data_IF_401319428259
#
_entry.id   IF_401319428259
#
_cell.length_a   1.000
_cell.length_b   1.000
_cell.length_c   1.000
_cell.angle_alpha   90.00
_cell.angle_beta   90.00
_cell.angle_gamma   90.00
#
_symmetry.space_group_name_H-M   'P 1'
#
loop_
_entity.id
_entity.type
_entity.pdbx_description
1 polymer ?
#
# COMPACT_ATOMS: atom_id res chain seq x y z
N UNK A 1 -9.79 4.50 3.21
CA UNK A 1 -8.51 3.83 2.56
C UNK A 1 -9.14 3.09 1.64
N UNK A 2 -9.67 2.37 1.34
CA UNK A 2 -10.26 1.40 0.41
C UNK A 2 -10.64 2.31 -0.64
N UNK A 3 -11.98 3.53 -0.47
CA UNK A 3 -12.54 3.80 -1.31
C UNK A 3 -11.46 5.04 -2.14
N UNK A 4 -10.39 5.61 -1.01
CA UNK A 4 -9.27 6.55 -1.38
C UNK A 4 -8.75 5.97 -2.03
N UNK A 5 -8.09 4.40 -2.38
CA UNK A 5 -7.46 3.93 -3.50
C UNK A 5 -8.45 3.26 -4.56
N UNK A 6 -9.42 3.09 -4.55
CA UNK A 6 -9.91 3.27 -5.45
C UNK A 6 -10.36 3.98 -6.84
N UNK A 7 -10.52 5.07 -5.54
CA UNK A 7 -10.20 6.52 -6.39
C UNK A 7 -9.49 7.10 -7.16
N UNK A 8 -8.21 7.00 -6.15
CA UNK A 8 -6.90 7.24 -7.03
C UNK A 8 -6.59 6.62 -8.58
N UNK A 9 -7.10 4.87 -8.50
CA UNK A 9 -6.59 4.24 -9.64
C UNK A 9 -7.69 4.90 -10.43
N UNK A 10 -9.24 4.77 -9.93
CA UNK A 10 -9.84 6.13 -11.05
C UNK A 10 -9.48 6.70 -11.98
N UNK A 11 -8.45 7.69 -11.13
CA UNK A 11 -8.70 9.00 -11.26
C UNK A 11 -7.18 9.01 -12.51
N UNK A 12 -6.44 7.91 -12.07
CA UNK A 12 -5.18 8.04 -13.28
C UNK A 12 -5.79 6.93 -14.39
N UNK A 13 -6.37 6.14 -14.55
CA UNK A 13 -7.42 5.45 -15.65
C UNK A 13 -7.86 6.67 -16.40
N UNK A 14 -9.21 7.35 -15.69
CA UNK A 14 -9.66 8.18 -16.64
C UNK A 14 -8.88 9.54 -17.16
N UNK A 15 -8.01 9.83 -16.31
CA UNK A 15 -7.11 10.97 -16.54
C UNK A 15 -7.70 12.01 -15.81
N UNK A 16 -8.55 11.86 -14.93
CA UNK A 16 -9.61 12.71 -13.92
C UNK A 16 -8.47 13.77 -13.05
N UNK A 17 -7.96 14.77 -13.35
CA UNK A 17 -7.45 15.48 -12.89
C UNK A 17 -8.25 16.27 -11.12
N UNK A 18 -9.66 16.38 -11.73
CA UNK A 18 -10.46 17.11 -10.43
C UNK A 18 -10.60 15.73 -9.51
N UNK A 19 -10.82 14.48 -9.47
CA UNK A 19 -10.66 13.42 -8.80
C UNK A 19 -9.37 13.72 -7.94
N UNK A 20 -8.55 13.27 -8.87
CA UNK A 20 -6.87 13.15 -8.28
C UNK A 20 -6.96 15.05 -6.80
N UNK A 21 -7.40 15.44 -7.48
CA UNK A 21 -7.17 16.94 -6.52
C UNK A 21 -7.75 17.24 -5.07
N UNK A 22 -9.52 15.91 -5.61
CA UNK A 22 -10.54 15.92 -4.41
C UNK A 22 -9.36 14.98 -3.79
N UNK A 23 -8.84 13.88 -4.06
CA UNK A 23 -8.18 12.59 -3.02
C UNK A 23 -7.48 13.22 -2.30
N UNK A 24 -6.41 14.53 -2.86
CA UNK A 24 -5.29 15.23 -1.82
C UNK A 24 -5.80 16.16 -0.88
N UNK A 25 -6.95 16.71 -0.94
CA UNK A 25 -7.88 17.36 -0.40
C UNK A 25 -8.59 16.76 0.85
N UNK A 26 -8.99 15.61 0.77
CA UNK A 26 -9.81 14.78 1.56
C UNK A 26 -8.82 13.93 2.71
N UNK A 27 -7.35 14.53 2.21
CA UNK A 27 -6.20 13.43 3.14
C UNK A 27 -6.42 13.17 4.39
N UNK A 28 -6.66 14.32 5.27
CA UNK A 28 -6.99 14.76 6.51
C UNK A 28 -7.48 13.88 6.76
N UNK A 29 -8.77 13.64 6.41
CA UNK A 29 -10.11 13.01 7.23
C UNK A 29 -9.62 11.26 8.16
N UNK A 30 -8.15 10.54 6.78
CA UNK A 30 -8.05 9.31 7.23
C UNK A 30 -7.26 9.83 8.54
N UNK A 31 -6.45 10.34 8.47
CA UNK A 31 -5.24 11.00 9.30
C UNK A 31 -6.33 11.47 11.07
N UNK A 32 -7.48 11.85 10.94
CA UNK A 32 -8.46 12.25 11.85
C UNK A 32 -8.86 11.08 12.50
N UNK A 33 -9.43 9.72 11.68
CA UNK A 33 -9.78 8.19 11.89
C UNK A 33 -8.60 7.79 12.70
N UNK A 34 -7.30 7.57 12.25
CA UNK A 34 -6.16 6.88 12.88
C UNK A 34 -5.97 7.72 13.89
N UNK A 35 -5.53 9.11 14.46
CA UNK A 35 -5.96 9.67 15.48
C UNK A 35 -6.82 9.46 16.89
N UNK A 36 -7.84 9.51 16.00
CA UNK A 36 -9.40 8.85 17.17
C UNK A 36 -9.43 7.45 17.74
N UNK A 37 -8.39 6.65 16.60
CA UNK A 37 -8.38 5.42 17.22
C UNK A 37 -7.13 5.35 18.19
N UNK A 38 -6.18 5.68 18.11
CA UNK A 38 -4.90 6.03 19.64
C UNK A 38 -5.85 6.51 20.71
N UNK A 39 -5.98 7.63 19.98
CA UNK A 39 -7.27 8.38 21.74
C UNK A 39 -8.05 7.33 22.50
N UNK A 40 -8.90 6.60 21.15
CA UNK A 40 -10.20 5.57 22.06
C UNK A 40 -9.05 4.63 22.34
N UNK A 41 -8.09 3.63 22.32
CA UNK A 41 -7.25 3.04 22.55
C UNK A 41 -6.54 3.53 23.86
N UNK A 42 -5.84 4.11 24.33
CA UNK A 42 -5.06 5.21 25.26
C UNK A 42 -6.06 5.25 26.18
N UNK A 43 -7.43 5.60 26.18
CA UNK A 43 -8.52 5.75 27.24
C UNK A 43 -8.90 4.20 27.51
N UNK A 44 -8.80 3.51 26.92
CA UNK A 44 -8.90 1.93 27.14
C UNK A 44 -8.13 1.64 28.14
N UNK A 45 -6.77 1.73 27.57
CA UNK A 45 -5.40 1.42 28.46
C UNK A 45 -5.64 1.62 29.73
N UNK A 46 -5.84 3.08 29.73
CA UNK A 46 -5.58 3.80 31.67
C UNK A 46 -7.04 3.44 32.24
N UNK A 47 -8.24 3.43 31.89
CA UNK A 47 -9.41 3.14 32.09
C UNK A 47 -9.62 1.69 32.58
N UNK A 48 -9.62 0.92 31.70
CA UNK A 48 -9.50 -0.58 32.20
C UNK A 48 -8.70 -1.54 31.80
N UNK A 49 -7.52 -0.88 31.92
CA UNK A 49 -6.26 -2.12 32.58
C UNK A 49 -7.04 -3.62 31.74
N UNK A 50 -6.87 -3.72 30.53
CA UNK A 50 -7.29 -5.00 29.59
C UNK A 50 -5.92 -5.96 29.60
N UNK A 51 -6.35 -6.91 29.94
CA UNK A 51 -5.70 -7.90 30.20
C UNK A 51 -5.24 -9.32 29.11
N UNK A 52 -4.29 -10.27 28.78
CA UNK A 52 -4.10 -10.78 28.10
C UNK A 52 -4.93 -10.99 26.30
N UNK A 53 -5.93 -11.15 26.01
CA UNK A 53 -6.28 -11.12 24.78
C UNK A 53 -7.24 -9.56 24.50
N UNK A 54 -7.60 -8.81 25.69
CA UNK A 54 -8.10 -7.67 25.36
C UNK A 54 -7.15 -6.72 25.24
N UNK A 55 -5.71 -6.89 26.45
CA UNK A 55 -4.70 -6.38 25.76
C UNK A 55 -3.89 -6.63 23.90
N UNK A 56 -4.26 -7.18 23.52
CA UNK A 56 -3.68 -8.08 22.36
C UNK A 56 -4.82 -7.44 21.46
N UNK A 57 -5.95 -7.38 21.51
CA UNK A 57 -6.84 -6.30 20.52
C UNK A 57 -6.39 -5.21 20.46
N UNK A 58 -6.37 -4.29 21.87
CA UNK A 58 -6.14 -2.76 22.00
C UNK A 58 -4.70 -2.49 20.86
N UNK A 59 -4.10 -3.22 20.86
CA UNK A 59 -2.66 -3.39 20.28
C UNK A 59 -2.78 -3.34 18.79
N UNK A 60 -3.21 -4.73 18.49
CA UNK A 60 -4.07 -5.17 16.99
C UNK A 60 -4.88 -3.56 16.37
N UNK A 61 -5.51 -2.95 17.16
CA UNK A 61 -6.80 -2.06 16.54
C UNK A 61 -5.49 -0.67 16.41
N UNK A 62 -4.59 -0.24 17.16
CA UNK A 62 -3.76 0.64 16.80
C UNK A 62 -2.52 0.47 15.20
N UNK A 63 -2.10 -0.97 15.28
CA UNK A 63 -1.20 -1.09 14.59
C UNK A 63 -1.67 -1.19 12.97
N UNK A 64 -3.24 -2.08 13.33
CA UNK A 64 -3.73 -1.99 11.51
C UNK A 64 -4.02 -0.49 10.89
N UNK A 65 -4.75 0.62 12.16
CA UNK A 65 -5.06 1.85 12.15
C UNK A 65 -4.54 2.68 11.23
N UNK A 66 -2.69 2.48 12.18
CA UNK A 66 -1.24 2.98 11.30
C UNK A 66 -0.85 2.38 9.94
N UNK A 67 -1.26 0.84 9.62
CA UNK A 67 -1.06 0.66 8.25
C UNK A 67 -1.90 0.71 7.77
N UNK A 68 -3.44 1.01 7.53
CA UNK A 68 -4.35 1.44 7.00
C UNK A 68 -4.38 2.77 6.62
N UNK A 69 -3.44 3.81 7.29
CA UNK A 69 -3.50 5.24 7.16
C UNK A 69 -2.44 5.56 6.26
N UNK A 70 -1.25 4.87 6.43
CA UNK A 70 -0.16 4.90 5.41
C UNK A 70 -0.34 3.94 3.91
N UNK A 71 -1.47 3.10 3.57
CA UNK A 71 -2.07 3.13 2.50
C UNK A 71 -2.26 4.14 2.15
N UNK A 72 -3.53 4.95 2.77
CA UNK A 72 -4.02 6.41 2.40
C UNK A 72 -3.09 6.98 1.90
N UNK A 73 -2.18 7.40 2.40
CA UNK A 73 -1.07 8.15 2.53
C UNK A 73 -0.60 7.93 1.07
N UNK A 74 -0.17 6.96 0.82
CA UNK A 74 0.27 6.54 -0.50
C UNK A 74 -0.74 6.40 -1.88
N UNK A 75 -2.32 6.01 -1.44
CA UNK A 75 -2.90 6.51 -2.19
C UNK A 75 -2.78 8.36 -2.67
N UNK A 76 -2.87 8.88 -1.47
CA UNK A 76 -2.77 10.41 -1.83
C UNK A 76 -1.59 10.75 -2.48
N UNK A 77 -0.50 9.90 -2.25
CA UNK A 77 0.58 10.06 -3.96
C UNK A 77 0.87 10.01 -4.51
N UNK A 78 -0.19 9.01 -5.05
CA UNK A 78 -0.74 8.54 -6.05
C UNK A 78 -1.37 8.84 -6.80
N UNK A 79 -2.25 10.06 -6.34
CA UNK A 79 -3.16 11.13 -6.76
C UNK A 79 -1.92 12.08 -6.99
N UNK A 80 -1.47 12.74 -6.29
CA UNK A 80 -0.28 14.10 -6.54
C UNK A 80 0.60 13.81 -7.87
N UNK A 81 1.12 12.22 -8.18
CA UNK A 81 1.80 12.30 -9.25
C UNK A 81 1.01 11.81 -10.42
N UNK A 82 -0.64 11.78 -10.52
CA UNK A 82 -0.88 11.71 -11.35
C UNK A 82 -1.57 13.24 -11.90
N UNK A 83 -1.61 13.89 -11.26
CA UNK A 83 -1.64 14.96 -12.14
C UNK A 83 -0.74 15.63 -13.03
N UNK A 84 0.42 15.59 -12.79
CA UNK A 84 1.34 15.91 -13.89
C UNK A 84 1.50 14.79 -14.81
N UNK A 85 1.12 13.64 -15.04
CA UNK A 85 1.24 12.94 -15.49
C UNK A 85 0.12 13.05 -16.75
N UNK A 86 -1.21 13.51 -16.37
CA UNK A 86 -2.38 13.99 -16.88
C UNK A 86 -1.82 14.88 -18.01
N UNK A 87 -0.64 16.08 -17.71
CA UNK A 87 -0.76 17.46 -18.45
C UNK A 87 0.24 16.77 -19.40
N UNK A 88 1.13 15.53 -19.08
CA UNK A 88 2.23 14.93 -20.44
C UNK A 88 1.79 14.71 -21.42
N UNK A 89 2.15 15.33 -22.48
CA UNK A 89 1.70 14.97 -23.90
C UNK A 89 1.88 13.68 -24.41
N UNK A 90 3.10 13.32 -23.72
CA UNK A 90 3.85 12.05 -24.22
C UNK A 90 2.78 10.76 -23.81
N UNK A 91 2.61 10.21 -24.53
CA UNK A 91 1.53 8.85 -24.15
C UNK A 91 2.35 7.32 -23.90
N UNK A 92 2.43 6.98 -22.32
CA UNK A 92 3.00 6.26 -22.20
C UNK A 92 2.28 4.71 -22.27
N UNK A 93 2.89 4.18 -22.94
CA UNK A 93 1.76 2.43 -23.35
C UNK A 93 2.04 1.82 -21.63
N UNK A 94 2.85 1.48 -20.82
CA UNK A 94 3.04 0.72 -19.91
C UNK A 94 1.74 1.30 -18.84
N UNK A 95 0.98 1.90 -18.91
CA UNK A 95 -0.18 2.56 -18.10
C UNK A 95 -0.71 1.76 -17.73
N UNK A 96 -1.61 0.52 -18.49
CA UNK A 96 -2.61 -0.47 -18.54
C UNK A 96 -2.02 -1.45 -17.56
N UNK A 97 -0.94 -1.28 -16.89
CA UNK A 97 -0.57 -2.57 -16.06
C UNK A 97 -0.96 -2.37 -14.38
N UNK A 98 -0.87 -0.49 -14.22
CA UNK A 98 -1.05 -0.01 -13.00
C UNK A 98 -2.39 -0.58 -12.50
N UNK A 99 -3.08 -0.49 -13.30
CA UNK A 99 -5.01 -0.82 -12.37
C UNK A 99 -4.74 -2.23 -12.17
N UNK A 100 -3.65 -3.49 -12.94
CA UNK A 100 -4.17 -4.48 -12.57
C UNK A 100 -3.21 -4.63 -11.40
N UNK A 101 -2.19 -4.27 -11.02
CA UNK A 101 -1.76 -3.81 -9.48
C UNK A 101 -2.61 -3.41 -8.80
N UNK A 102 -3.16 -2.38 -9.19
CA UNK A 102 -4.04 -1.52 -7.64
C UNK A 102 -4.93 -2.50 -7.49
N UNK A 103 -5.57 -3.25 -8.61
CA UNK A 103 -7.02 -4.18 -8.17
C UNK A 103 -6.67 -5.21 -7.25
N UNK A 104 -5.59 -5.99 -7.42
CA UNK A 104 -4.89 -7.34 -6.78
C UNK A 104 -4.52 -6.48 -5.39
N UNK A 105 -3.88 -5.38 -5.28
CA UNK A 105 -4.21 -4.44 -3.59
C UNK A 105 -5.47 -4.38 -3.24
N UNK A 106 -5.97 -3.51 -3.53
CA UNK A 106 -7.83 -3.45 -3.13
C UNK A 106 -8.01 -4.60 -2.63
N UNK A 107 -8.26 -5.91 -3.44
CA UNK A 107 -8.23 -7.46 -3.21
C UNK A 107 -7.75 -7.94 -2.00
N UNK A 108 -6.58 -7.83 -1.71
CA UNK A 108 -5.66 -7.70 -1.04
C UNK A 108 -6.19 -7.32 1.05
N UNK A 109 -6.20 -6.24 0.15
CA UNK A 109 -6.94 -5.00 1.34
C UNK A 109 -8.35 -5.48 1.92
N UNK A 110 -9.37 -5.59 1.07
CA UNK A 110 -10.46 -6.37 1.14
C UNK A 110 -10.46 -7.92 2.03
N UNK A 111 -9.81 -8.38 1.35
CA UNK A 111 -9.47 -9.59 2.05
C UNK A 111 -9.21 -9.74 3.56
N UNK A 112 -8.15 -9.08 3.99
CA UNK A 112 -7.09 -8.93 5.21
C UNK A 112 -8.18 -8.36 6.31
N UNK A 113 -8.96 -7.08 5.43
CA UNK A 113 -10.27 -6.38 7.07
C UNK A 113 -11.23 -7.45 6.93
N UNK A 114 -11.62 -8.47 6.35
CA UNK A 114 -12.30 -9.66 6.36
C UNK A 114 -12.24 -10.33 7.56
N UNK A 115 -10.85 -10.90 6.92
CA UNK A 115 -10.09 -11.52 7.92
C UNK A 115 -10.16 -11.05 9.40
N UNK A 116 -9.81 -10.27 9.43
CA UNK A 116 -9.39 -9.23 11.01
C UNK A 116 -11.32 -9.38 11.76
N UNK A 117 -12.21 -9.28 10.82
CA UNK A 117 -13.59 -9.17 11.41
C UNK A 117 -13.73 -10.46 11.65
N UNK A 118 -13.76 -11.14 10.46
CA UNK A 118 -13.68 -12.83 11.14
C UNK A 118 -12.92 -13.85 11.92
N UNK A 119 -12.01 -13.03 12.36
CA UNK A 119 -11.11 -14.10 13.15
C UNK A 119 -10.48 -14.76 12.33
N UNK A 120 -10.40 -14.85 11.17
CA UNK A 120 -9.61 -15.58 10.09
C UNK A 120 -8.14 -15.72 10.11
N UNK A 121 -7.27 -16.54 10.44
CA UNK A 121 -5.90 -16.82 10.67
C UNK A 121 -5.49 -17.52 9.21
N UNK A 122 -6.43 -18.06 8.57
CA UNK A 122 -6.04 -18.94 7.45
C UNK A 122 -5.96 -17.92 6.15
N UNK A 123 -7.23 -16.97 5.75
CA UNK A 123 -7.67 -16.16 4.92
C UNK A 123 -6.04 -14.74 5.44
N UNK A 124 -6.14 -14.68 6.52
CA UNK A 124 -4.51 -13.52 6.56
C UNK A 124 -3.69 -13.96 5.56
N UNK A 125 -3.01 -15.26 6.13
CA UNK A 125 -1.71 -16.30 5.64
C UNK A 125 -2.03 -15.97 4.17
N UNK A 126 -3.62 -16.06 3.23
CA UNK A 126 -3.86 -16.17 1.92
C UNK A 126 -3.44 -15.11 1.32
N UNK A 127 -3.57 -13.84 1.84
CA UNK A 127 -3.89 -12.82 1.48
C UNK A 127 -2.36 -12.05 1.51
N UNK A 128 -1.20 -12.63 2.82
CA UNK A 128 0.25 -12.64 2.70
C UNK A 128 0.78 -13.27 1.71
N UNK A 129 0.53 -14.39 1.33
CA UNK A 129 1.22 -14.92 -0.05
C UNK A 129 0.79 -14.07 -1.32
N UNK A 130 -0.39 -13.59 -1.23
CA UNK A 130 -0.52 -12.69 -2.22
C UNK A 130 0.07 -11.65 -2.80
N UNK A 131 0.95 -11.28 -1.93
CA UNK A 131 1.79 -9.92 -1.94
C UNK A 131 2.97 -10.27 -3.15
N UNK A 132 3.24 -11.65 -3.04
CA UNK A 132 3.88 -11.82 -4.34
C UNK A 132 3.78 -11.78 -5.55
N UNK A 133 2.60 -11.59 -5.99
CA UNK A 133 2.33 -11.47 -7.21
C UNK A 133 2.52 -9.91 -7.79
N UNK A 134 1.77 -8.90 -6.49
CA UNK A 134 2.32 -7.80 -6.64
C UNK A 134 3.69 -7.21 -7.05
N UNK A 135 4.57 -7.60 -6.53
CA UNK A 135 5.73 -7.75 -6.44
C UNK A 135 6.61 -8.10 -8.15
N UNK A 136 6.28 -8.90 -8.39
CA UNK A 136 6.16 -9.51 -9.60
C UNK A 136 6.17 -8.73 -10.58
N UNK A 137 5.03 -8.31 -10.56
CA UNK A 137 4.08 -6.94 -11.28
C UNK A 137 5.41 -5.89 -11.22
N UNK A 138 5.63 -5.21 -10.43
CA UNK A 138 6.23 -3.99 -9.97
C UNK A 138 7.49 -4.63 -11.01
N UNK A 139 8.15 -5.45 -11.03
CA UNK A 139 9.35 -5.86 -11.21
C UNK A 139 9.31 -5.88 -12.77
N UNK A 140 8.33 -6.39 -13.36
CA UNK A 140 7.75 -6.27 -14.75
C UNK A 140 8.02 -4.89 -15.10
N UNK A 141 6.80 -4.39 -14.70
CA UNK A 141 6.52 -2.89 -15.02
C UNK A 141 8.57 -1.93 -15.32
N UNK A 142 9.26 -2.22 -13.76
CA UNK A 142 10.43 -1.70 -13.76
C UNK A 142 11.56 -1.74 -14.99
N UNK A 143 11.58 -2.95 -15.79
CA UNK A 143 11.77 -3.39 -16.63
C UNK A 143 11.73 -2.80 -18.10
N UNK A 144 10.19 -2.82 -18.49
CA UNK A 144 9.26 -2.49 -18.93
C UNK A 144 9.85 -0.51 -19.25
N UNK A 145 9.94 0.01 -18.09
CA UNK A 145 9.79 1.78 -18.24
C UNK A 145 11.23 1.76 -18.33
N UNK A 146 12.06 1.23 -17.49
CA UNK A 146 13.72 1.80 -17.91
C UNK A 146 13.83 1.33 -19.98
N UNK A 147 13.26 0.22 -20.36
CA UNK A 147 13.30 0.35 -21.81
C UNK A 147 12.52 1.43 -22.52
N UNK A 148 11.55 2.18 -22.39
CA UNK A 148 11.34 3.14 -22.49
C UNK A 148 11.99 4.54 -22.18
N UNK A 149 12.53 4.33 -21.01
CA UNK A 149 13.43 5.67 -20.97
C UNK A 149 14.84 5.99 -21.92
N UNK A 150 14.94 4.47 -21.99
CA UNK A 150 16.09 4.49 -22.85
C UNK A 150 16.35 4.57 -24.55
N UNK A 151 15.23 4.05 -25.09
CA UNK A 151 14.71 4.52 -25.92
C UNK A 151 14.65 5.99 -26.72
N UNK A 152 13.84 6.74 -25.90
CA UNK A 152 13.23 8.27 -25.80
C UNK A 152 13.55 8.85 -24.83
N UNK A 153 14.71 9.97 -24.56
CA UNK A 153 14.98 10.48 -23.29
C UNK A 153 14.15 11.51 -22.91
N UNK A 154 12.90 11.80 -23.94
CA UNK A 154 11.99 12.28 -23.30
C UNK A 154 10.63 12.01 -22.85
N UNK A 155 10.95 10.63 -22.79
CA UNK A 155 9.94 9.69 -21.98
C UNK A 155 10.65 9.42 -20.71
N UNK A 156 11.52 10.41 -20.24
CA UNK A 156 12.18 9.98 -18.43
C UNK A 156 10.97 10.65 -17.66
N UNK A 157 10.46 11.82 -17.76
CA UNK A 157 9.73 12.31 -17.01
C UNK A 157 8.97 11.63 -16.37
N UNK A 158 7.70 11.07 -17.56
CA UNK A 158 6.10 10.47 -17.48
C UNK A 158 6.58 9.00 -17.13
N UNK A 159 7.94 8.21 -17.53
CA UNK A 159 7.95 7.22 -16.86
C UNK A 159 8.67 6.96 -15.44
N UNK A 160 9.26 8.26 -15.12
CA UNK A 160 9.58 8.59 -13.48
C UNK A 160 8.28 7.88 -12.50
N UNK A 161 7.23 9.35 -13.23
CA UNK A 161 6.17 9.79 -12.28
C UNK A 161 5.52 7.59 -12.39
N UNK A 162 5.07 7.38 -13.75
CA UNK A 162 4.50 5.56 -14.13
C UNK A 162 5.30 4.74 -12.62
N UNK A 163 6.95 4.93 -12.77
CA UNK A 163 7.03 4.47 -11.40
C UNK A 163 6.89 4.28 -10.12
N UNK A 164 6.91 5.49 -10.07
CA UNK A 164 6.48 5.92 -8.74
C UNK A 164 5.40 5.80 -7.88
N UNK A 165 4.02 5.94 -8.92
CA UNK A 165 3.01 5.06 -8.71
C UNK A 165 2.83 3.82 -8.65
N UNK A 166 3.62 2.88 -8.94
CA UNK A 166 4.23 1.36 -9.08
C UNK A 166 4.21 1.35 -7.93
N UNK A 167 5.56 1.90 -7.05
CA UNK A 167 6.52 1.96 -6.07
C UNK A 167 5.56 2.38 -4.75
N UNK A 168 4.35 3.28 -5.24
CA UNK A 168 3.22 3.38 -4.34
C UNK A 168 2.44 1.88 -3.80
N UNK A 169 1.75 1.73 -5.08
CA UNK A 169 1.16 0.64 -5.18
C UNK A 169 1.91 -0.68 -3.99
N UNK A 170 2.85 -1.02 -4.60
CA UNK A 170 3.74 -1.85 -4.06
C UNK A 170 3.85 -1.97 -2.47
N UNK A 171 3.89 -0.58 -2.18
CA UNK A 171 4.57 -0.40 -0.62
C UNK A 171 2.90 -0.58 -0.43
N UNK A 172 1.93 -0.14 -0.86
CA UNK A 172 0.57 -0.51 -0.40
C UNK A 172 0.18 -1.60 -0.07
N UNK A 173 1.07 -2.94 -0.65
CA UNK A 173 0.37 -4.85 -0.58
C UNK A 173 1.77 -4.79 0.57
N UNK A 174 3.02 -3.89 0.96
CA UNK A 174 3.81 -4.44 1.73
C UNK A 174 2.60 -3.89 3.27
N UNK A 175 2.08 -3.05 3.31
CA UNK A 175 1.33 -2.51 4.43
C UNK A 175 0.41 -3.42 4.70
N UNK A 176 -0.43 -4.13 3.62
CA UNK A 176 -1.44 -5.12 3.40
C UNK A 176 -0.75 -6.07 4.18
N UNK A 177 0.21 -6.58 3.91
CA UNK A 177 1.21 -7.81 4.71
C UNK A 177 1.38 -7.64 6.54
N UNK A 178 1.57 -6.65 6.53
CA UNK A 178 2.16 -6.02 8.19
C UNK A 178 0.84 -6.33 8.79
N UNK A 179 -0.52 -6.23 8.17
CA UNK A 179 -1.74 -6.54 8.82
C UNK A 179 -2.32 -7.57 8.61
N UNK A 180 -2.42 -8.80 7.90
CA UNK A 180 -1.75 -10.07 8.02
C UNK A 180 -1.00 -10.67 8.90
N UNK A 181 0.12 -10.11 9.31
CA UNK A 181 1.11 -10.05 10.13
C UNK A 181 0.07 -10.22 11.76
N UNK A 182 -0.35 -8.64 11.81
CA UNK A 182 -1.18 -8.50 13.06
C UNK A 182 -2.66 -9.10 13.19
N UNK A 183 -3.29 -9.55 12.45
CA UNK A 183 -4.26 -10.43 12.18
C UNK A 183 -3.98 -11.73 12.49
N UNK A 184 -2.98 -12.26 12.08
CA UNK A 184 -2.17 -14.01 12.13
C UNK A 184 -2.28 -13.96 13.80
N UNK A 185 -1.29 -13.08 14.21
CA UNK A 185 -0.96 -12.96 15.53
C UNK A 185 -2.09 -12.79 16.44
N UNK A 186 -3.15 -12.04 16.37
CA UNK A 186 -4.07 -12.03 17.21
C UNK A 186 -5.11 -13.16 17.07
N UNK A 187 -5.02 -13.47 16.36
CA UNK A 187 -5.90 -15.23 16.58
C UNK A 187 -5.02 -16.02 17.00
N UNK A 188 -4.22 -16.29 16.85
CA UNK A 188 -2.92 -17.67 17.18
C UNK A 188 -2.32 -17.30 18.45
N UNK A 189 -1.66 -16.05 18.65
CA UNK A 189 -1.15 -15.77 19.56
C UNK A 189 0.60 -15.80 19.10
N UNK A 190 0.45 -16.34 18.14
CA UNK A 190 2.52 -16.24 18.17
C UNK A 190 2.51 -15.97 16.01
N UNK A 191 3.87 -15.34 16.13
CA UNK A 191 4.20 -14.67 14.77
C UNK A 191 3.91 -15.40 13.83
N UNK A 192 3.95 -14.94 12.47
CA UNK A 192 3.80 -15.58 11.50
C UNK A 192 5.33 -15.78 11.34
N UNK A 193 5.72 -17.00 10.73
CA UNK A 193 7.48 -17.39 10.87
C UNK A 193 7.62 -17.83 9.62
N UNK A 194 6.99 -18.07 8.58
CA UNK A 194 7.19 -18.18 6.95
C UNK A 194 7.80 -17.30 6.70
N UNK A 195 9.14 -17.71 5.82
CA UNK A 195 10.05 -16.34 5.60
C UNK A 195 9.11 -15.82 4.32
N UNK A 196 8.94 -14.80 4.74
CA UNK A 196 8.93 -13.23 3.93
C UNK A 196 9.14 -13.63 2.43
N UNK A 197 8.70 -14.37 1.34
CA UNK A 197 9.05 -14.49 -0.21
C UNK A 197 10.28 -13.11 -0.06
N UNK A 198 11.39 -13.34 -0.21
CA UNK A 198 12.00 -12.04 -0.47
C UNK A 198 12.30 -11.19 -1.49
N UNK A 199 12.14 -10.14 -1.58
CA UNK A 199 12.43 -8.86 -2.29
C UNK A 199 13.33 -9.39 -3.34
N UNK A 200 12.83 -9.47 -4.42
CA UNK A 200 13.82 -9.42 -5.50
C UNK A 200 14.81 -9.26 -5.89
N UNK A 201 16.26 -9.39 -6.37
CA UNK A 201 17.44 -9.00 -6.47
C UNK A 201 17.66 -8.19 -6.64
N UNK A 202 16.21 -6.97 -7.49
CA UNK A 202 16.37 -6.04 -7.46
C UNK A 202 16.07 -4.63 -6.83
N UNK A 203 15.34 -5.21 -5.60
CA UNK A 203 15.48 -4.57 -4.93
C UNK A 203 16.77 -4.28 -3.59
N UNK A 204 17.35 -5.44 -3.76
CA UNK A 204 19.47 -5.31 -2.95
C UNK A 204 20.30 -4.58 -3.65
N UNK A 205 19.92 -4.32 -5.16
CA UNK A 205 20.59 -3.49 -5.89
C UNK A 205 20.48 -1.66 -5.90
N UNK A 206 19.03 -1.66 -5.19
CA UNK A 206 18.62 -0.20 -4.74
C UNK A 206 18.99 0.40 -3.97
N UNK A 207 18.56 -0.56 -2.35
CA UNK A 207 19.05 -0.14 -1.21
C UNK A 207 20.38 -0.37 -0.55
N UNK A 208 21.41 -1.44 -1.34
CA UNK A 208 22.69 -1.27 -1.24
C UNK A 208 23.53 -0.11 -1.24
N UNK A 209 23.03 0.15 -1.82
CA UNK A 209 24.07 1.36 -2.66
C UNK A 209 23.53 3.03 -1.58
N UNK A 210 22.52 2.76 -0.72
CA UNK A 210 22.04 4.09 0.18
C UNK A 210 22.64 3.82 1.30
N UNK A 211 22.81 2.88 1.85
CA UNK A 211 23.82 2.29 2.90
C UNK A 211 25.16 2.19 3.38
N UNK A 212 25.55 2.50 2.29
CA UNK A 212 27.29 2.27 2.08
C UNK A 212 28.11 3.85 2.12
N UNK A 213 27.13 4.52 2.04
CA UNK A 213 27.66 5.80 2.35
C UNK A 213 27.21 6.77 3.45
N UNK A 214 27.03 6.02 4.29
CA UNK A 214 26.85 7.02 5.63
C UNK A 214 27.75 6.68 6.93
#
# INVERSE_FOLDING_TARGET
TEIQFESANEALMNQNSKLAYKIIEDDDRIDDLDHAVDDMTMNLLALRQPMAMDLRNVVAAIKISSDLERIADYATNMARRTVPLIEETTVIRPLHAIPRMGHAVIEMLKNVVDAYIEGDAEKAVAVWHADKEVDEMYVSLFRELLTYMMEDARRITPCTHVLFIAKNIERMGDHVTNVCETVYYLVTGEPLREDRPRKTRTDRLLTDDIETKS
#
